data_IF_466068521065
#
_entry.id   IF_466068521065
#
_cell.length_a   1.000
_cell.length_b   1.000
_cell.length_c   1.000
_cell.angle_alpha   90.00
_cell.angle_beta   90.00
_cell.angle_gamma   90.00
#
_symmetry.space_group_name_H-M   'P 1'
#
loop_
_entity.id
_entity.type
_entity.pdbx_description
1 polymer ?
#
# COMPACT_ATOMS: atom_id res chain seq x y z
N UNK A 1 12.59 7.69 -0.64
CA UNK A 1 11.37 7.36 0.06
C UNK A 1 10.86 6.53 -0.03
N UNK A 2 10.43 5.20 0.69
CA UNK A 2 9.09 4.48 0.19
C UNK A 2 7.96 5.22 0.44
N UNK A 3 6.96 5.00 -1.39
CA UNK A 3 5.75 5.79 -1.40
C UNK A 3 4.68 5.51 -0.28
N UNK A 4 4.36 5.87 0.57
CA UNK A 4 3.18 5.35 1.31
C UNK A 4 2.07 6.57 0.69
N UNK A 5 0.77 6.13 1.41
CA UNK A 5 -0.55 6.78 1.40
C UNK A 5 0.01 8.35 1.72
N UNK A 6 0.27 8.17 2.98
CA UNK A 6 0.18 9.34 3.93
C UNK A 6 1.24 10.55 3.11
N UNK A 7 2.13 10.10 2.69
CA UNK A 7 3.07 10.78 1.88
C UNK A 7 2.32 11.35 0.71
N UNK A 8 1.55 10.53 -0.10
CA UNK A 8 0.87 10.93 -1.21
C UNK A 8 -0.14 11.69 -1.25
N UNK A 9 -0.93 11.71 0.00
CA UNK A 9 -1.95 12.91 0.54
C UNK A 9 -1.49 14.10 1.19
N UNK A 10 -0.25 14.15 1.97
CA UNK A 10 0.24 15.23 2.14
C UNK A 10 1.12 16.48 1.18
N UNK A 11 1.95 15.68 0.41
CA UNK A 11 3.10 15.87 -0.28
C UNK A 11 2.73 15.14 -1.87
N UNK A 12 1.56 15.46 -2.47
CA UNK A 12 0.73 15.27 -3.65
C UNK A 12 1.81 16.09 -4.64
N UNK A 13 2.15 17.25 -4.67
CA UNK A 13 2.39 17.84 -5.81
C UNK A 13 4.38 17.44 -5.79
N UNK A 14 4.88 17.22 -4.47
CA UNK A 14 6.22 16.74 -4.38
C UNK A 14 6.30 15.03 -4.88
N UNK A 15 5.42 14.51 -4.44
CA UNK A 15 4.75 12.64 -5.38
C UNK A 15 5.44 13.11 -6.70
N UNK A 16 4.00 13.94 -7.49
CA UNK A 16 3.76 13.96 -8.92
C UNK A 16 5.27 14.70 -9.60
N UNK A 17 5.85 15.95 -9.35
CA UNK A 17 7.42 16.40 -9.30
C UNK A 17 8.28 15.14 -9.57
N UNK A 18 8.50 13.80 -8.55
CA UNK A 18 9.57 13.02 -8.19
C UNK A 18 8.79 11.72 -9.39
N UNK A 19 7.86 11.60 -9.75
CA UNK A 19 7.50 10.53 -10.48
C UNK A 19 7.49 11.16 -12.33
N UNK A 20 7.19 12.38 -12.11
CA UNK A 20 8.02 13.34 -13.60
C UNK A 20 9.68 12.96 -13.80
N UNK A 21 10.18 13.06 -13.07
CA UNK A 21 11.48 13.12 -12.52
C UNK A 21 12.00 12.25 -12.93
N UNK A 22 10.97 11.07 -13.17
CA UNK A 22 11.59 9.28 -13.73
C UNK A 22 10.75 9.37 -14.77
N UNK A 23 10.52 10.17 -15.29
CA UNK A 23 9.68 9.68 -16.76
C UNK A 23 8.66 8.92 -16.90
N UNK A 24 7.58 8.72 -15.33
CA UNK A 24 6.54 8.16 -15.55
C UNK A 24 5.63 8.70 -16.69
N UNK A 25 4.97 7.86 -16.82
CA UNK A 25 3.96 8.80 -17.75
C UNK A 25 2.84 8.68 -17.08
N UNK A 26 1.35 9.94 -17.03
CA UNK A 26 1.01 10.06 -16.50
C UNK A 26 0.69 10.08 -14.65
N UNK A 27 1.74 10.36 -14.43
CA UNK A 27 2.18 10.59 -12.89
C UNK A 27 0.86 11.56 -11.84
N UNK A 28 0.37 11.97 -12.73
CA UNK A 28 -1.07 13.12 -12.00
C UNK A 28 -1.81 12.52 -11.98
N UNK A 29 -2.65 11.44 -13.46
CA UNK A 29 -3.59 10.75 -13.24
C UNK A 29 -3.47 9.91 -12.18
N UNK A 30 -2.30 9.17 -12.19
CA UNK A 30 -2.23 7.66 -11.39
C UNK A 30 -2.38 7.98 -9.99
N UNK A 31 -1.48 9.47 -9.77
CA UNK A 31 -1.55 10.15 -8.15
C UNK A 31 -3.07 10.04 -7.72
N UNK A 32 -3.76 11.14 -8.37
CA UNK A 32 -5.02 11.32 -8.60
C UNK A 32 -6.01 10.43 -8.30
N UNK A 33 -6.05 9.50 -8.80
CA UNK A 33 -6.49 7.77 -8.37
C UNK A 33 -6.74 7.30 -7.25
N UNK A 34 -5.54 6.99 -7.08
CA UNK A 34 -5.02 6.76 -5.54
C UNK A 34 -5.66 7.14 -4.60
N UNK A 35 -5.54 9.22 -4.53
CA UNK A 35 -6.25 9.65 -3.58
C UNK A 35 -8.20 9.37 -3.66
N UNK A 36 -8.29 9.59 -5.32
CA UNK A 36 -10.00 9.06 -4.74
C UNK A 36 -10.12 7.79 -4.46
N UNK A 37 -9.63 6.66 -4.58
CA UNK A 37 -9.48 5.37 -4.20
C UNK A 37 -9.76 5.32 -3.07
N UNK A 38 -8.69 6.16 -2.14
CA UNK A 38 -8.61 6.01 -0.85
C UNK A 38 -9.31 6.93 0.00
N UNK A 39 -9.70 7.94 -0.48
CA UNK A 39 -11.40 8.43 -0.45
C UNK A 39 -12.35 7.47 -0.23
N UNK A 40 -12.80 6.80 -1.36
CA UNK A 40 -14.12 5.96 -1.13
C UNK A 40 -13.73 4.55 -0.40
N UNK A 41 -12.36 4.33 0.25
CA UNK A 41 -11.87 3.37 1.31
C UNK A 41 -12.52 3.60 2.64
N UNK A 42 -11.99 5.20 2.92
CA UNK A 42 -12.00 6.01 3.84
C UNK A 42 -13.47 6.20 4.78
N UNK A 43 -14.34 7.10 2.83
CA UNK A 43 -16.20 6.99 3.12
C UNK A 43 -16.78 5.54 3.02
N UNK A 44 -16.70 4.30 3.09
CA UNK A 44 -16.92 3.19 2.81
C UNK A 44 -16.97 2.73 4.55
N UNK A 45 -15.64 2.85 4.94
CA UNK A 45 -15.49 2.45 6.38
C UNK A 45 -15.69 3.15 7.43
N UNK A 46 -15.93 4.99 7.26
CA UNK A 46 -16.68 5.49 7.93
C UNK A 46 -18.31 5.39 8.23
N UNK A 47 -19.13 5.05 6.87
CA UNK A 47 -19.91 4.38 7.18
C UNK A 47 -20.50 3.32 7.52
N UNK A 48 -19.31 2.24 7.66
CA UNK A 48 -19.20 0.79 7.98
C UNK A 48 -19.83 0.93 9.58
N UNK A 49 -18.38 1.86 10.50
CA UNK A 49 -18.41 1.98 11.62
C UNK A 49 -19.26 2.74 12.52
N UNK A 50 -20.14 3.54 11.80
CA UNK A 50 -21.45 4.19 12.00
C UNK A 50 -23.03 3.57 12.12
N UNK A 51 -22.85 2.51 10.99
CA UNK A 51 -23.72 1.53 10.80
C UNK A 51 -23.27 0.25 12.02
N UNK A 52 -22.22 0.04 12.44
CA UNK A 52 -22.00 -0.86 13.46
C UNK A 52 -22.34 0.02 14.81
N UNK A 53 -22.16 1.07 15.34
CA UNK A 53 -22.64 2.08 16.53
C UNK A 53 -24.18 1.71 16.94
N UNK A 54 -24.73 2.63 15.44
CA UNK A 54 -26.05 2.04 15.21
C UNK A 54 -26.63 1.15 15.69
N UNK A 55 -26.43 -0.24 15.15
CA UNK A 55 -26.59 -1.95 15.31
C UNK A 55 -26.36 -2.28 16.67
N UNK A 56 -25.28 -1.50 17.38
CA UNK A 56 -24.92 -1.83 18.40
C UNK A 56 -25.70 -1.35 19.44
N UNK A 57 -26.66 -0.06 19.76
CA UNK A 57 -27.25 0.71 20.34
C UNK A 57 -28.44 0.11 20.19
N UNK A 58 -29.15 -0.71 18.73
CA UNK A 58 -30.15 -1.27 18.71
C UNK A 58 -30.68 -2.50 19.45
N UNK A 59 -29.37 -3.45 19.27
CA UNK A 59 -29.08 -4.59 20.02
C UNK A 59 -29.47 -4.31 21.54
N UNK A 60 -28.88 -3.37 22.01
CA UNK A 60 -28.89 -3.09 23.66
C UNK A 60 -30.77 -2.72 24.34
N UNK A 61 -31.07 -2.31 23.35
CA UNK A 61 -32.20 -1.46 23.31
C UNK A 61 -33.48 -2.20 23.31
N UNK A 62 -33.43 -3.72 22.29
CA UNK A 62 -34.03 -5.01 22.15
C UNK A 62 -34.02 -5.73 23.46
N UNK A 63 -32.40 -5.56 24.13
CA UNK A 63 -32.58 -6.13 25.47
C UNK A 63 -33.31 -5.72 26.69
N UNK A 64 -33.62 -4.21 26.18
CA UNK A 64 -34.72 -3.62 27.56
C UNK A 64 -35.94 -3.65 27.28
N UNK A 65 -36.20 -3.91 25.93
CA UNK A 65 -37.95 -3.83 25.40
C UNK A 65 -38.21 -5.14 25.51
N UNK A 66 -37.57 -6.38 25.49
CA UNK A 66 -37.82 -8.07 26.02
C UNK A 66 -37.40 -7.87 27.69
N UNK A 67 -37.10 -7.58 28.25
CA UNK A 67 -37.29 -7.16 29.52
C UNK A 67 -38.53 -6.81 30.20
N UNK A 68 -39.32 -5.59 29.72
CA UNK A 68 -40.07 -5.25 29.81
C UNK A 68 -41.64 -5.09 28.96
N UNK A 69 -41.37 -6.83 28.54
CA UNK A 69 -42.15 -7.60 28.02
C UNK A 69 -42.99 -6.64 26.31
N UNK A 70 -42.37 -6.12 26.11
CA UNK A 70 -42.96 -4.86 24.93
C UNK A 70 -42.22 -6.04 23.81
N UNK A 71 -42.35 -7.22 23.06
CA UNK A 71 -42.53 -8.54 22.53
C UNK A 71 -42.29 -7.28 21.01
N UNK A 72 -43.68 -6.85 21.05
CA UNK A 72 -43.65 -6.50 19.27
C UNK A 72 -42.91 -5.50 18.83
N UNK A 73 -42.52 -4.37 19.80
CA UNK A 73 -41.61 -3.13 19.40
C UNK A 73 -40.24 -3.76 19.26
N UNK A 74 -39.71 -4.88 20.22
CA UNK A 74 -38.34 -5.47 19.86
C UNK A 74 -37.92 -6.39 18.65
N UNK A 75 -39.18 -6.86 18.13
CA UNK A 75 -39.39 -7.35 16.67
C UNK A 75 -39.33 -6.40 15.63
N UNK A 76 -39.83 -5.36 15.77
CA UNK A 76 -39.53 -4.03 14.40
C UNK A 76 -37.97 -3.72 15.06
N UNK A 77 -37.41 -3.67 16.52
CA UNK A 77 -36.03 -3.13 16.25
C UNK A 77 -34.58 -4.21 15.87
N UNK A 78 -35.21 -5.59 15.66
CA UNK A 78 -35.06 -6.93 15.65
C UNK A 78 -34.95 -6.76 13.38
N UNK A 79 -35.67 -6.70 12.85
CA UNK A 79 -35.86 -6.11 11.74
C UNK A 79 -34.84 -4.98 11.36
N UNK A 80 -35.02 -3.81 12.11
CA UNK A 80 -33.78 -2.72 11.77
C UNK A 80 -32.70 -3.09 11.94
N UNK A 81 -31.96 -3.91 12.81
CA UNK A 81 -31.13 -4.66 12.93
C UNK A 81 -30.36 -5.78 12.21
N UNK A 82 -31.17 -6.26 11.48
CA UNK A 82 -31.12 -6.91 10.28
C UNK A 82 -30.57 -6.30 8.98
N UNK A 83 -31.41 -4.97 8.87
CA UNK A 83 -31.17 -4.35 7.62
C UNK A 83 -29.88 -3.43 8.24
N UNK A 84 -29.18 -3.26 8.81
CA UNK A 84 -27.97 -2.48 9.22
C UNK A 84 -26.94 -3.94 8.86
N UNK A 85 -27.30 -5.28 9.10
CA UNK A 85 -26.15 -6.47 9.04
C UNK A 85 -26.35 -6.43 7.73
N UNK A 86 -27.43 -6.19 6.72
CA UNK A 86 -27.17 -6.47 5.11
C UNK A 86 -26.53 -4.95 4.49
N UNK A 87 -26.52 -4.17 5.17
CA UNK A 87 -25.64 -2.80 4.78
C UNK A 87 -24.32 -3.31 5.17
N UNK A 88 -23.71 -3.17 6.27
CA UNK A 88 -22.27 -4.19 6.68
C UNK A 88 -21.40 -4.95 5.64
N UNK A 89 -22.39 -6.02 4.86
CA UNK A 89 -22.09 -6.92 4.09
C UNK A 89 -21.62 -6.08 3.08
N UNK A 90 -22.62 -5.19 2.50
CA UNK A 90 -22.66 -4.35 1.40
C UNK A 90 -21.24 -3.24 1.39
N UNK A 91 -20.99 -2.66 2.55
CA UNK A 91 -19.82 -1.85 3.07
C UNK A 91 -18.62 -2.50 3.16
N UNK A 92 -18.57 -3.25 3.44
CA UNK A 92 -17.65 -4.40 3.33
C UNK A 92 -17.11 -4.39 2.47
N UNK A 93 -17.74 -5.20 1.33
CA UNK A 93 -17.25 -5.12 -0.21
C UNK A 93 -16.93 -4.36 -0.88
N UNK A 94 -17.32 -3.67 -0.68
CA UNK A 94 -17.25 -2.20 -1.23
C UNK A 94 -15.53 -1.29 -0.53
N UNK A 95 -15.59 -1.66 0.38
CA UNK A 95 -14.16 -1.26 1.28
C UNK A 95 -13.06 -2.23 1.10
N UNK A 96 -13.49 -3.50 0.75
CA UNK A 96 -12.56 -4.91 0.12
C UNK A 96 -11.94 -4.19 -1.41
N UNK A 97 -12.99 -3.65 -2.19
CA UNK A 97 -12.71 -3.41 -3.43
C UNK A 97 -11.99 -2.93 -3.82
N UNK A 98 -12.32 -1.32 -2.93
CA UNK A 98 -11.36 -0.33 -2.55
C UNK A 98 -10.21 -0.49 -2.06
N UNK A 99 -9.41 -1.27 -0.98
CA UNK A 99 -8.48 -1.93 -1.28
C UNK A 99 -7.64 -2.67 -1.70
N UNK A 100 -8.30 -3.32 -2.71
CA UNK A 100 -7.29 -4.19 -3.93
C UNK A 100 -7.17 -3.44 -4.49
N UNK A 101 -8.05 -2.26 -4.85
CA UNK A 101 -7.63 -1.36 -6.19
C UNK A 101 -6.57 -0.61 -5.67
N UNK A 102 -6.78 -0.23 -4.59
CA UNK A 102 -5.62 0.57 -4.25
C UNK A 102 -4.10 0.36 -4.01
N UNK A 103 -4.10 -1.03 -3.63
CA UNK A 103 -3.03 -1.85 -3.49
C UNK A 103 -2.41 -2.00 -5.30
N UNK A 104 -3.38 -2.70 -6.29
CA UNK A 104 -2.70 -2.60 -7.28
C UNK A 104 -2.37 -1.13 -7.65
N UNK A 105 -2.75 -0.04 -7.81
CA UNK A 105 -2.65 1.12 -8.05
C UNK A 105 -0.86 1.80 -7.30
N UNK A 106 -0.89 1.30 -6.38
CA UNK A 106 0.19 1.56 -5.66
C UNK A 106 1.23 0.76 -5.79
N UNK A 107 1.03 -0.33 -6.48
CA UNK A 107 2.26 -1.45 -6.92
C UNK A 107 2.69 -1.15 -8.47
N UNK A 108 1.94 -0.16 -9.04
CA UNK A 108 2.33 0.16 -10.36
C UNK A 108 2.95 1.62 -10.01
N UNK A 109 2.77 2.34 -9.34
CA UNK A 109 3.79 3.38 -8.98
C UNK A 109 5.04 3.09 -8.31
N UNK A 110 6.40 4.23 -9.04
CA UNK A 110 7.31 3.66 -8.65
C UNK A 110 7.64 4.35 -7.45
N UNK A 111 8.59 4.42 -6.60
CA UNK A 111 9.05 5.40 -5.19
C UNK A 111 9.95 6.52 -6.11
N UNK A 112 9.80 7.65 -5.68
CA UNK A 112 10.11 8.69 -6.11
C UNK A 112 11.30 8.83 -5.79
N UNK A 113 12.29 9.27 -5.77
CA UNK A 113 13.56 9.70 -6.21
C UNK A 113 14.10 10.80 -4.87
N UNK A 114 15.10 10.63 -4.56
CA UNK A 114 15.75 11.69 -3.47
C UNK A 114 15.78 13.24 -4.07
N UNK A 115 15.84 14.40 -3.37
CA UNK A 115 15.78 15.77 -3.87
C UNK A 115 16.67 15.94 -4.80
N UNK A 116 18.18 15.66 -4.20
CA UNK A 116 19.19 15.66 -4.43
C UNK A 116 19.59 14.97 -6.17
N UNK A 117 18.67 14.02 -6.55
CA UNK A 117 19.11 12.79 -7.41
C UNK A 117 18.76 13.70 -8.73
N UNK A 118 19.86 13.62 -9.15
CA UNK A 118 19.55 14.74 -11.02
C UNK A 118 18.20 14.06 -12.00
N UNK A 119 17.55 14.80 -12.48
CA UNK A 119 16.80 14.10 -13.66
C UNK A 119 17.71 13.52 -14.67
N UNK A 120 17.14 11.96 -14.98
CA UNK A 120 17.83 11.10 -15.76
C UNK A 120 16.64 9.83 -16.84
N UNK A 121 17.50 9.35 -17.58
CA UNK A 121 16.87 8.13 -18.39
C UNK A 121 17.84 7.01 -17.93
N UNK A 122 19.10 6.92 -17.83
CA UNK A 122 20.03 5.89 -17.87
C UNK A 122 20.95 6.08 -16.43
N UNK A 123 21.89 5.35 -16.36
CA UNK A 123 22.94 4.99 -15.54
C UNK A 123 24.16 6.37 -16.44
N UNK A 124 23.97 7.11 -17.80
CA UNK A 124 25.10 7.95 -17.85
C UNK A 124 24.80 9.55 -17.66
N UNK A 125 23.51 9.29 -17.46
CA UNK A 125 22.90 10.88 -16.21
C UNK A 125 23.26 10.65 -15.13
N UNK A 126 24.04 9.73 -14.54
CA UNK A 126 24.21 9.81 -13.27
C UNK A 126 25.49 10.29 -12.53
N UNK A 127 25.54 11.07 -11.66
CA UNK A 127 26.45 12.91 -11.19
C UNK A 127 27.30 11.76 -9.81
N UNK A 128 28.35 12.03 -10.61
CA UNK A 128 29.15 11.27 -9.38
C UNK A 128 28.99 12.73 -7.97
N UNK A 129 28.86 12.41 -7.12
CA UNK A 129 28.73 12.94 -6.03
C UNK A 129 30.22 12.81 -5.37
N UNK A 130 31.18 12.04 -5.02
CA UNK A 130 32.32 11.79 -4.23
C UNK A 130 33.00 10.44 -4.84
N UNK A 131 34.11 11.13 -5.24
CA UNK A 131 35.48 9.88 -5.31
C UNK A 131 35.85 9.69 -4.18
N UNK A 132 36.90 8.34 -4.26
CA UNK A 132 37.36 8.36 -3.00
C UNK A 132 38.43 7.05 -2.83
N UNK A 133 39.39 6.61 -2.96
CA UNK A 133 40.51 5.68 -2.87
C UNK A 133 41.09 5.44 -4.01
N UNK A 134 41.90 4.53 -4.14
CA UNK A 134 42.91 4.37 -5.40
C UNK A 134 41.96 2.99 -5.98
N UNK A 135 41.87 3.20 -7.36
CA UNK A 135 41.15 2.22 -8.02
C UNK A 135 42.06 0.88 -8.67
N UNK A 136 42.47 -0.06 -7.83
CA UNK A 136 43.97 -0.72 -8.06
C UNK A 136 43.63 -1.65 -9.72
N UNK A 137 44.62 -1.56 -10.31
CA UNK A 137 44.65 -2.21 -11.86
C UNK A 137 44.53 -3.35 -11.58
N UNK A 138 43.41 -4.39 -11.96
CA UNK A 138 43.52 -5.83 -11.86
C UNK A 138 44.15 -6.41 -13.20
N UNK A 139 44.67 -7.35 -13.03
CA UNK A 139 44.82 -7.91 -14.48
C UNK A 139 43.93 -8.68 -15.34
N UNK A 140 44.10 -8.78 -16.62
CA UNK A 140 42.96 -8.94 -17.64
C UNK A 140 42.34 -10.10 -17.27
N UNK A 141 42.52 -11.31 -16.87
CA UNK A 141 41.95 -12.91 -16.24
C UNK A 141 41.55 -12.29 -14.71
N UNK A 142 41.35 -11.18 -14.27
CA UNK A 142 41.23 -11.03 -12.96
C UNK A 142 39.45 -11.90 -13.30
N UNK A 143 39.09 -12.68 -12.18
CA UNK A 143 38.03 -13.55 -11.27
C UNK A 143 36.61 -11.98 -11.23
N UNK A 144 35.57 -12.76 -11.49
CA UNK A 144 34.44 -12.18 -11.15
C UNK A 144 33.99 -12.12 -9.54
N UNK A 145 33.44 -11.36 -8.88
CA UNK A 145 32.80 -11.91 -7.27
C UNK A 145 32.55 -12.97 -7.39
N UNK A 146 31.19 -13.73 -8.20
CA UNK A 146 30.79 -14.99 -7.90
C UNK A 146 31.64 -16.16 -8.62
N UNK A 147 32.69 -15.82 -9.21
CA UNK A 147 33.49 -16.76 -9.47
C UNK A 147 34.63 -16.97 -8.44
N UNK A 148 34.52 -15.92 -7.59
CA UNK A 148 35.55 -15.96 -6.55
C UNK A 148 34.95 -16.46 -5.27
N UNK A 149 33.57 -16.26 -5.03
CA UNK A 149 32.76 -16.98 -3.98
C UNK A 149 32.96 -18.38 -4.76
N UNK A 150 32.71 -18.85 -5.75
CA UNK A 150 32.60 -20.10 -6.27
C UNK A 150 34.23 -20.82 -5.59
N UNK A 151 35.31 -20.21 -6.34
CA UNK A 151 36.24 -20.68 -6.05
C UNK A 151 36.99 -20.90 -4.44
N UNK A 152 36.00 -19.73 -3.70
CA UNK A 152 37.19 -20.17 -2.37
C UNK A 152 35.67 -20.44 -1.41
N UNK A 153 34.85 -21.15 -1.90
CA UNK A 153 33.48 -21.60 -1.32
C UNK A 153 32.99 -20.79 -0.23
N UNK A 154 32.96 -19.25 -0.51
CA UNK A 154 32.67 -17.97 0.83
C UNK A 154 30.34 -18.50 0.40
N UNK A 155 30.05 -18.52 -0.73
CA UNK A 155 28.43 -18.80 -0.92
C UNK A 155 28.03 -20.20 -1.11
N UNK A 156 27.01 -20.71 -0.99
CA UNK A 156 26.61 -21.70 -1.29
C UNK A 156 25.60 -21.48 -1.69
N UNK A 157 25.04 -21.01 -2.96
CA UNK A 157 23.51 -20.75 -3.98
C UNK A 157 23.23 -22.07 -3.71
N UNK A 158 23.25 -23.08 -3.80
CA UNK A 158 22.48 -24.34 -3.95
C UNK A 158 21.74 -24.57 -2.75
N UNK A 159 22.50 -24.75 -1.44
CA UNK A 159 22.19 -24.28 0.01
C UNK A 159 20.50 -22.95 0.12
N UNK A 160 21.39 -22.00 -0.35
CA UNK A 160 20.50 -21.03 -0.10
C UNK A 160 19.26 -21.44 -0.88
N UNK A 161 18.90 -21.70 -1.96
CA UNK A 161 17.66 -21.60 -2.44
C UNK A 161 17.13 -22.71 -1.91
N UNK A 162 17.64 -24.41 -1.42
CA UNK A 162 16.75 -25.18 -0.84
C UNK A 162 16.52 -24.63 0.59
N UNK A 163 16.94 -23.76 1.50
CA UNK A 163 16.64 -23.06 2.64
C UNK A 163 15.17 -22.33 2.24
N UNK A 164 15.78 -21.28 1.35
CA UNK A 164 14.72 -20.51 0.77
C UNK A 164 13.62 -20.45 -0.13
N UNK A 165 13.97 -21.54 -0.75
CA UNK A 165 12.42 -22.07 -1.74
C UNK A 165 12.25 -21.16 -3.05
N UNK A 166 13.39 -20.04 -3.08
CA UNK A 166 13.64 -19.79 -4.38
C UNK A 166 14.13 -19.75 -5.62
#
# INVERSE_FOLDING_TARGET
TMLTLKLISEETERVIKGLEKKHFKGAREAVEKVLETDKRRREAQQKLDKNKQEANSMSKQIGMLMKDGKTQEAEEVKAKVATYKENDKQLQALMSEAEQELTTLLCNIPNIPADEVPEGKDANDNVVVKEGGVIPLLPEDALCHWDLCKKYNLIDFDLGVKITGA
#
